data_IF_593714149276
#
_entry.id   IF_593714149276
#
_cell.length_a   1.000
_cell.length_b   1.000
_cell.length_c   1.000
_cell.angle_alpha   90.00
_cell.angle_beta   90.00
_cell.angle_gamma   90.00
#
_symmetry.space_group_name_H-M   'P 1'
#
loop_
_entity.id
_entity.type
_entity.pdbx_description
1 polymer ?
#
# COMPACT_ATOMS: atom_id res chain seq x y z
N UNK A 1 6.69 0.39 -29.84
CA UNK A 1 7.85 -0.36 -28.99
C UNK A 1 7.52 -0.57 -27.85
N UNK A 2 6.87 0.72 -27.35
CA UNK A 2 6.35 -0.08 -25.71
C UNK A 2 5.53 -0.85 -25.71
N UNK A 3 4.79 -1.46 -26.74
CA UNK A 3 3.77 -2.58 -26.75
C UNK A 3 4.84 -3.99 -26.81
N UNK A 4 5.66 -3.93 -27.53
CA UNK A 4 6.45 -5.00 -27.65
C UNK A 4 7.67 -5.41 -26.74
N UNK A 5 8.13 -4.42 -26.34
CA UNK A 5 8.92 -4.45 -24.67
C UNK A 5 7.73 -5.27 -23.38
N UNK A 6 6.25 -5.02 -23.68
CA UNK A 6 5.34 -5.76 -22.65
C UNK A 6 5.21 -7.40 -23.14
N UNK A 7 5.10 -7.15 -24.04
CA UNK A 7 4.70 -8.79 -24.77
C UNK A 7 5.57 -9.60 -24.12
N UNK A 8 6.93 -8.93 -24.54
CA UNK A 8 8.31 -9.71 -23.97
C UNK A 8 8.48 -10.22 -22.73
N UNK A 9 7.68 -9.47 -21.54
CA UNK A 9 7.73 -9.85 -20.24
C UNK A 9 6.68 -10.58 -19.48
N UNK A 10 5.42 -10.24 -20.35
CA UNK A 10 4.14 -10.96 -19.95
C UNK A 10 4.13 -12.14 -19.54
N UNK A 11 5.25 -13.17 -19.98
CA UNK A 11 5.01 -14.72 -19.65
C UNK A 11 6.21 -14.70 -18.87
N UNK A 12 7.56 -13.90 -18.28
CA UNK A 12 8.19 -13.95 -17.49
C UNK A 12 7.61 -13.30 -16.18
N UNK A 13 6.73 -12.71 -15.95
CA UNK A 13 5.82 -12.30 -14.92
C UNK A 13 4.99 -13.33 -14.43
N UNK A 14 4.16 -13.80 -15.35
CA UNK A 14 3.45 -15.04 -15.15
C UNK A 14 3.60 -16.15 -14.68
N UNK A 15 5.08 -16.34 -14.92
CA UNK A 15 6.34 -17.72 -14.62
C UNK A 15 6.61 -16.97 -13.15
N UNK A 16 6.81 -16.06 -12.79
CA UNK A 16 6.99 -15.34 -11.23
C UNK A 16 6.46 -15.59 -10.34
N UNK A 17 5.09 -15.30 -11.06
CA UNK A 17 3.83 -15.28 -10.35
C UNK A 17 3.54 -16.26 -9.71
N UNK A 18 3.46 -17.63 -11.01
CA UNK A 18 3.22 -18.69 -10.39
C UNK A 18 4.33 -19.13 -8.89
N UNK A 19 5.99 -18.69 -9.12
CA UNK A 19 6.02 -19.29 -8.31
C UNK A 19 6.06 -18.40 -6.86
N UNK A 20 5.68 -17.12 -7.02
CA UNK A 20 4.85 -16.29 -5.65
C UNK A 20 3.92 -17.13 -5.16
N UNK A 21 3.08 -17.37 -5.73
CA UNK A 21 2.24 -18.17 -5.67
C UNK A 21 1.90 -19.82 -4.36
N UNK A 22 2.90 -20.25 -5.40
CA UNK A 22 3.26 -21.76 -4.79
C UNK A 22 4.53 -21.46 -3.93
N UNK A 23 5.09 -20.08 -3.28
CA UNK A 23 5.81 -19.66 -2.12
C UNK A 23 7.22 -20.20 -2.61
N UNK A 24 7.59 -20.60 -3.79
CA UNK A 24 9.40 -20.80 -4.05
C UNK A 24 9.48 -19.03 -4.48
N UNK A 25 9.71 -18.40 -3.13
CA UNK A 25 9.99 -17.29 -3.76
C UNK A 25 11.70 -17.23 -3.98
N UNK A 26 12.40 -17.47 -4.08
CA UNK A 26 13.78 -17.75 -4.35
C UNK A 26 14.03 -17.36 -5.75
N UNK A 27 12.96 -18.72 -6.96
CA UNK A 27 12.37 -18.70 -7.87
C UNK A 27 11.73 -17.75 -8.66
N UNK A 28 10.73 -16.72 -7.68
CA UNK A 28 10.40 -15.69 -8.28
C UNK A 28 11.20 -14.57 -8.42
N UNK A 29 12.21 -14.44 -7.47
CA UNK A 29 12.90 -13.14 -7.30
C UNK A 29 13.96 -12.82 -8.50
N UNK A 30 14.37 -13.79 -8.77
CA UNK A 30 15.45 -13.72 -10.34
C UNK A 30 14.48 -13.18 -11.70
N UNK A 31 13.64 -13.64 -11.78
CA UNK A 31 12.36 -13.25 -12.75
C UNK A 31 11.56 -11.69 -12.28
N UNK A 32 11.11 -11.64 -11.60
CA UNK A 32 10.99 -10.24 -10.84
C UNK A 32 12.12 -8.92 -11.37
N UNK A 33 13.18 -9.55 -10.82
CA UNK A 33 14.30 -8.23 -11.14
C UNK A 33 14.66 -7.97 -12.53
N UNK A 34 14.67 -9.72 -13.46
CA UNK A 34 14.95 -9.31 -14.69
C UNK A 34 13.82 -8.43 -15.34
N UNK A 35 12.77 -8.51 -14.99
CA UNK A 35 11.55 -7.29 -15.66
C UNK A 35 11.56 -6.32 -15.27
N UNK A 36 11.77 -5.94 -13.77
CA UNK A 36 12.08 -5.15 -13.39
C UNK A 36 13.17 -4.25 -14.21
N UNK A 37 14.25 -4.58 -14.45
CA UNK A 37 15.34 -3.78 -15.30
C UNK A 37 14.68 -3.59 -16.73
N UNK A 38 13.74 -4.12 -17.34
CA UNK A 38 13.58 -3.96 -18.29
C UNK A 38 12.62 -2.84 -18.97
N UNK A 39 11.94 -2.78 -17.31
CA UNK A 39 10.37 -1.89 -17.64
C UNK A 39 10.23 -1.26 -16.67
N UNK A 40 11.67 -0.78 -15.66
CA UNK A 40 11.81 -0.05 -14.38
C UNK A 40 10.29 -0.06 -13.19
N UNK A 41 9.16 -0.55 -13.54
CA UNK A 41 7.72 -0.73 -12.88
C UNK A 41 7.69 -0.98 -11.28
N UNK A 42 7.73 -0.35 -10.79
CA UNK A 42 8.32 -0.31 -9.44
C UNK A 42 7.05 -1.47 -8.83
N UNK A 43 6.10 -1.62 -9.22
CA UNK A 43 5.05 -3.01 -9.00
C UNK A 43 5.88 -4.21 -8.65
N UNK A 44 6.54 -4.87 -9.63
CA UNK A 44 7.94 -5.55 -9.73
C UNK A 44 8.78 -5.68 -8.55
N UNK A 45 9.37 -4.51 -8.09
CA UNK A 45 10.62 -4.04 -6.79
C UNK A 45 9.68 -4.65 -5.76
N UNK A 46 8.29 -3.98 -5.52
CA UNK A 46 7.52 -4.26 -4.50
C UNK A 46 7.53 -5.83 -3.77
N UNK A 47 7.30 -6.83 -5.32
CA UNK A 47 7.48 -7.71 -5.14
C UNK A 47 8.52 -8.85 -4.87
N UNK A 48 9.79 -7.90 -5.62
CA UNK A 48 11.14 -8.47 -5.21
C UNK A 48 11.11 -8.53 -3.39
N UNK A 49 10.43 -7.14 -2.67
CA UNK A 49 10.50 -6.92 -1.64
C UNK A 49 9.62 -8.18 -0.75
N UNK A 50 8.79 -8.26 -1.31
CA UNK A 50 7.55 -9.42 -0.65
C UNK A 50 8.15 -10.31 -0.81
N UNK A 51 8.72 -11.23 -1.79
CA UNK A 51 9.74 -12.17 -1.65
C UNK A 51 10.79 -13.03 -0.22
N UNK A 52 11.39 -11.20 -0.20
CA UNK A 52 12.29 -10.75 0.66
C UNK A 52 12.34 -11.32 2.30
N UNK A 53 10.60 -10.64 2.24
CA UNK A 53 9.49 -10.37 3.50
C UNK A 53 9.26 -12.37 3.96
N UNK A 54 8.93 -13.04 2.93
CA UNK A 54 8.79 -14.07 3.11
C UNK A 54 9.64 -15.09 3.18
N UNK A 55 10.65 -15.00 3.18
CA UNK A 55 11.83 -15.67 3.35
C UNK A 55 12.71 -15.24 4.60
N UNK A 56 12.04 -14.26 5.07
CA UNK A 56 12.69 -13.75 6.25
C UNK A 56 13.53 -12.94 6.46
N UNK A 57 13.96 -12.55 5.40
CA UNK A 57 14.81 -11.28 5.32
C UNK A 57 13.86 -10.21 5.45
N UNK A 58 13.40 -10.00 6.77
CA UNK A 58 12.97 -8.45 6.96
C UNK A 58 13.69 -7.60 6.45
N UNK A 59 14.56 -7.14 7.03
CA UNK A 59 15.71 -5.78 6.89
C UNK A 59 15.64 -5.07 5.63
N UNK A 60 15.86 -6.70 5.13
CA UNK A 60 16.39 -6.25 3.71
C UNK A 60 15.09 -5.73 2.63
N UNK A 61 14.20 -6.90 2.93
CA UNK A 61 12.44 -6.09 2.23
C UNK A 61 12.25 -4.85 2.38
N UNK A 62 11.97 -4.86 3.86
CA UNK A 62 11.63 -3.28 4.52
C UNK A 62 12.61 -2.15 3.68
N UNK A 63 13.90 -1.97 3.78
CA UNK A 63 14.88 -1.63 3.64
C UNK A 63 14.83 -1.35 2.08
N UNK A 64 14.31 -1.94 1.24
CA UNK A 64 13.77 -1.89 -0.60
C UNK A 64 13.16 -1.13 -0.85
N UNK A 65 11.80 -1.36 0.32
CA UNK A 65 10.46 -0.40 0.33
C UNK A 65 10.76 1.04 0.86
N UNK A 66 11.89 1.03 2.00
CA UNK A 66 11.80 2.47 2.26
C UNK A 66 12.84 3.56 1.31
N UNK A 67 13.62 2.57 0.26
CA UNK A 67 14.44 3.31 -0.62
C UNK A 67 14.50 2.63 -1.96
N UNK A 68 13.39 3.01 -2.59
CA UNK A 68 13.07 1.93 -4.08
C UNK A 68 14.26 3.45 -4.83
N UNK A 69 14.22 2.55 -5.89
CA UNK A 69 15.05 3.14 -6.86
C UNK A 69 15.11 4.68 -7.48
N UNK A 70 15.80 4.87 -7.84
CA UNK A 70 15.96 6.69 -8.10
C UNK A 70 15.37 6.82 -9.51
N UNK A 71 14.40 7.50 -9.76
CA UNK A 71 13.41 7.71 -10.67
C UNK A 71 12.08 7.03 -10.48
N UNK A 72 12.10 5.96 -10.00
CA UNK A 72 10.92 4.90 -9.49
C UNK A 72 10.05 6.29 -8.21
N UNK A 73 10.05 7.01 -8.21
CA UNK A 73 9.76 7.78 -7.04
C UNK A 73 8.85 8.55 -7.28
N UNK A 74 7.57 8.51 -6.82
CA UNK A 74 6.00 9.55 -7.75
C UNK A 74 5.10 9.27 -6.59
N UNK A 75 4.17 9.87 -6.35
CA UNK A 75 3.39 9.80 -5.66
C UNK A 75 2.59 8.49 -5.87
N UNK A 76 2.08 7.94 -6.43
CA UNK A 76 1.32 6.83 -6.86
C UNK A 76 2.45 5.51 -6.41
N UNK A 77 3.76 5.72 -6.39
CA UNK A 77 4.64 4.65 -5.66
C UNK A 77 4.77 5.15 -4.36
N UNK A 78 5.27 5.92 -3.70
CA UNK A 78 5.01 5.87 -2.61
C UNK A 78 3.35 6.17 -1.91
N UNK A 79 2.70 6.40 -1.95
CA UNK A 79 1.50 5.49 -2.04
C UNK A 79 1.01 3.70 -1.55
N UNK A 80 1.43 3.40 -2.98
CA UNK A 80 1.73 1.71 -2.84
C UNK A 80 2.43 1.30 -1.57
N UNK A 81 3.89 1.67 -1.61
CA UNK A 81 4.60 1.15 -0.78
C UNK A 81 4.29 1.36 0.72
N UNK A 82 3.38 2.89 1.15
CA UNK A 82 2.71 2.68 2.30
C UNK A 82 1.59 2.04 3.01
N UNK A 83 0.77 1.63 1.42
CA UNK A 83 -0.01 0.55 1.98
C UNK A 83 0.18 -0.28 2.06
N UNK A 84 1.51 -1.13 1.16
CA UNK A 84 2.28 -2.14 1.78
C UNK A 84 2.73 -2.42 3.02
N UNK A 85 3.26 -1.72 3.09
CA UNK A 85 3.69 -1.68 4.87
C UNK A 85 2.20 -1.61 5.70
N UNK A 86 1.71 -0.78 5.31
CA UNK A 86 0.27 -1.05 6.40
C UNK A 86 -0.29 -2.21 6.70
N UNK A 87 -0.58 -2.71 5.36
CA UNK A 87 -1.15 -4.31 5.11
C UNK A 87 -0.31 -5.71 6.12
N UNK A 88 1.56 -5.19 6.07
CA UNK A 88 2.32 -5.85 6.51
C UNK A 88 2.28 -5.14 8.63
N UNK A 89 1.56 -4.35 8.68
CA UNK A 89 1.53 -4.56 10.35
C UNK A 89 2.16 -3.54 10.73
N UNK A 90 3.06 -2.69 9.98
CA UNK A 90 3.98 -1.79 9.93
C UNK A 90 3.10 -0.02 10.11
N UNK A 91 2.11 -0.50 10.92
CA UNK A 91 1.10 0.86 10.68
C UNK A 91 2.02 2.25 11.45
N UNK A 92 2.68 2.34 11.79
CA UNK A 92 3.99 3.39 12.17
C UNK A 92 4.70 3.77 10.87
N UNK A 93 4.84 3.33 10.56
CA UNK A 93 5.86 3.42 9.04
C UNK A 93 4.89 3.84 8.63
N UNK A 94 4.04 3.36 7.58
CA UNK A 94 2.71 3.47 6.74
C UNK A 94 1.91 5.16 7.28
N UNK A 95 1.84 4.70 8.17
CA UNK A 95 1.31 6.23 8.74
C UNK A 95 2.47 7.69 8.59
N UNK A 96 3.89 7.43 8.78
CA UNK A 96 4.45 8.27 9.09
C UNK A 96 4.45 8.92 7.19
N UNK A 97 5.06 8.01 6.57
CA UNK A 97 4.57 7.94 5.26
C UNK A 97 3.74 8.49 4.35
N UNK A 98 2.75 8.36 4.94
CA UNK A 98 1.23 8.74 4.42
C UNK A 98 1.55 10.19 4.77
N UNK A 99 1.18 10.96 6.06
CA UNK A 99 1.58 11.96 6.43
C UNK A 99 2.80 12.92 5.69
N UNK A 100 3.83 12.19 5.16
CA UNK A 100 4.71 12.69 4.48
C UNK A 100 4.57 13.35 3.16
N UNK A 101 2.67 12.28 2.72
CA UNK A 101 2.61 12.57 1.53
C UNK A 101 1.36 13.35 1.67
N UNK A 102 0.60 13.86 2.24
CA UNK A 102 -0.02 14.38 2.90
C UNK A 102 0.20 16.06 2.64
N UNK A 103 1.53 16.10 3.62
CA UNK A 103 2.34 17.28 3.54
C UNK A 103 2.66 17.88 2.54
N UNK A 104 2.87 16.96 1.42
CA UNK A 104 2.93 17.63 -0.04
C UNK A 104 2.11 17.66 -1.39
N UNK A 105 1.45 16.61 -0.74
CA UNK A 105 -0.28 16.81 -1.39
C UNK A 105 -1.21 16.70 -0.63
N UNK A 106 -1.41 17.36 -0.20
CA UNK A 106 -2.91 17.67 0.90
C UNK A 106 -4.36 16.92 0.71
N UNK A 107 -4.59 17.23 -0.88
CA UNK A 107 -5.47 16.62 -2.33
C UNK A 107 -5.63 15.17 -2.38
N UNK A 108 -4.56 13.93 -2.07
CA UNK A 108 -4.59 12.61 -2.03
C UNK A 108 -5.78 12.27 -1.31
N UNK A 109 -6.93 12.12 -1.91
CA UNK A 109 -7.83 11.26 -1.72
C UNK A 109 -7.94 9.99 -1.01
N UNK A 110 -6.60 9.44 -2.01
CA UNK A 110 -6.16 8.12 -1.47
C UNK A 110 -5.45 8.12 -0.20
N UNK A 111 -4.41 9.01 0.16
CA UNK A 111 -3.73 9.14 1.37
C UNK A 111 -4.31 9.38 2.01
N UNK A 112 -5.91 10.41 2.32
CA UNK A 112 -6.83 10.55 3.55
C UNK A 112 -7.22 9.21 3.57
N UNK A 113 -7.67 8.51 2.78
CA UNK A 113 -8.51 7.47 2.51
C UNK A 113 -7.46 6.27 3.78
N UNK A 114 -6.34 6.16 3.17
CA UNK A 114 -5.21 5.30 3.69
C UNK A 114 -5.25 5.52 5.44
N UNK A 115 -5.16 6.84 5.94
CA UNK A 115 -4.83 7.72 6.98
C UNK A 115 -6.17 6.96 8.01
N UNK A 116 -7.51 7.09 6.96
CA UNK A 116 -8.63 6.64 7.63
C UNK A 116 -8.64 4.97 8.12
N UNK A 117 -7.85 4.41 7.37
CA UNK A 117 -7.96 3.41 7.85
C UNK A 117 -6.95 2.94 8.68
N UNK A 118 -5.78 3.33 9.16
CA UNK A 118 -4.87 3.29 9.69
C UNK A 118 -5.33 3.84 11.81
N UNK A 119 -6.27 4.45 11.39
CA UNK A 119 -6.80 5.65 12.41
C UNK A 119 -8.32 4.78 13.31
N UNK A 120 -8.60 3.68 12.00
CA UNK A 120 -9.62 2.56 12.05
C UNK A 120 -9.15 1.64 13.14
N UNK A 121 -7.95 1.06 12.72
CA UNK A 121 -6.99 0.21 13.17
C UNK A 121 -6.53 0.46 14.54
N UNK A 122 -6.20 1.37 14.55
CA UNK A 122 -5.88 2.03 16.18
C UNK A 122 -6.65 2.43 17.14
N UNK A 123 -8.36 2.30 16.71
CA UNK A 123 -9.66 2.34 17.29
C UNK A 123 -10.01 3.93 17.74
N UNK A 124 -9.36 4.69 16.66
CA UNK A 124 -9.45 6.02 17.00
C UNK A 124 -10.68 6.47 16.09
N UNK A 125 -11.43 6.19 16.21
CA UNK A 125 -13.02 6.08 15.12
C UNK A 125 -13.49 7.44 14.57
N UNK A 126 -12.88 8.68 15.17
CA UNK A 126 -13.34 9.99 15.11
C UNK A 126 -12.03 10.11 14.15
N UNK A 127 -11.09 10.37 14.38
CA UNK A 127 -9.98 10.64 13.51
C UNK A 127 -9.78 9.98 12.30
N UNK A 128 -10.85 8.54 12.36
CA UNK A 128 -11.31 8.01 11.35
C UNK A 128 -12.07 8.16 10.49
N UNK A 129 -13.21 8.96 11.02
CA UNK A 129 -13.89 9.61 10.33
C UNK A 129 -13.49 11.03 9.59
N UNK A 130 -12.92 11.78 10.05
CA UNK A 130 -12.32 12.87 9.36
C UNK A 130 -11.68 12.20 8.65
N UNK A 131 -10.61 11.53 8.72
CA UNK A 131 -10.07 10.95 7.10
C UNK A 131 -10.66 10.49 6.17
N UNK A 132 -12.10 9.61 6.23
CA UNK A 132 -12.88 9.41 5.17
C UNK A 132 -13.40 10.53 4.89
N UNK A 133 -13.95 11.29 5.39
CA UNK A 133 -14.87 12.44 4.80
C UNK A 133 -13.66 13.22 4.22
N UNK A 134 -12.44 13.38 4.94
CA UNK A 134 -11.59 14.41 3.89
C UNK A 134 -11.24 13.54 2.07
N UNK A 135 -11.32 12.08 2.16
CA UNK A 135 -11.50 11.16 1.18
C UNK A 135 -12.58 11.66 0.77
N UNK A 136 -13.45 10.98 0.91
CA UNK A 136 -15.02 11.50 0.12
C UNK A 136 -14.81 13.23 -0.16
N UNK A 137 -14.65 13.98 0.57
CA UNK A 137 -14.99 14.76 -0.32
C UNK A 137 -13.71 15.55 -1.72
N UNK A 138 -12.65 14.94 -1.83
CA UNK A 138 -11.86 14.77 -2.52
C UNK A 138 -12.71 13.86 -3.93
N UNK A 139 -12.37 12.91 -3.56
CA UNK A 139 -13.64 11.54 -4.27
C UNK A 139 -14.97 11.35 -3.67
N UNK A 140 -15.75 11.85 -4.02
CA UNK A 140 -16.98 11.11 -3.80
C UNK A 140 -17.75 9.95 -4.02
N UNK A 141 -17.22 9.36 -5.24
CA UNK A 141 -17.58 8.16 -5.56
C UNK A 141 -16.91 6.95 -5.25
N UNK A 142 -16.22 7.29 -4.85
CA UNK A 142 -15.06 6.21 -3.64
C UNK A 142 -15.11 5.52 -2.54
N UNK A 143 -15.86 3.82 -2.93
CA UNK A 143 -16.69 3.31 -2.30
C UNK A 143 -16.20 2.96 -1.11
N UNK A 144 -14.85 2.48 -0.86
CA UNK A 144 -14.33 2.12 0.04
C UNK A 144 -14.26 3.41 0.98
N UNK A 145 -14.24 4.45 0.57
CA UNK A 145 -13.91 5.06 1.84
C UNK A 145 -15.56 5.47 2.80
N UNK A 146 -16.64 5.40 2.32
CA UNK A 146 -17.64 5.80 2.71
C UNK A 146 -17.71 4.41 3.57
N UNK A 147 -17.57 3.04 2.92
CA UNK A 147 -17.27 1.62 3.56
C UNK A 147 -16.63 1.71 4.70
N UNK A 148 -15.34 2.30 4.62
CA UNK A 148 -14.77 2.99 6.28
C UNK A 148 -15.24 3.60 7.14
N UNK A 149 -15.82 4.96 6.70
CA UNK A 149 -16.53 5.79 7.40
C UNK A 149 -17.91 4.91 8.37
N UNK A 150 -18.08 4.28 7.12
CA UNK A 150 -19.91 3.46 8.16
C UNK A 150 -19.16 2.25 9.35
N UNK A 151 -18.51 1.52 9.04
CA UNK A 151 -17.71 0.72 10.05
C UNK A 151 -16.99 1.89 10.80
N UNK A 152 -16.35 2.61 11.23
CA UNK A 152 -15.96 4.12 12.15
C UNK A 152 -17.12 4.40 13.13
N UNK A 153 -18.09 4.59 12.30
CA UNK A 153 -19.47 5.42 12.61
C UNK A 153 -19.91 4.49 13.87
N UNK A 154 -20.15 3.12 12.80
CA UNK A 154 -20.48 1.83 14.42
C UNK A 154 -20.23 1.70 15.38
N UNK A 155 -18.89 1.38 15.01
CA UNK A 155 -17.73 1.09 16.70
C UNK A 155 -17.53 3.05 17.22
N UNK A 156 -17.47 4.00 17.14
CA UNK A 156 -17.96 4.97 17.96
C UNK A 156 -18.89 5.44 18.48
N UNK A 157 -20.46 4.78 17.88
CA UNK A 157 -21.62 4.35 18.75
C UNK A 157 -21.93 3.56 19.67
N UNK A 158 -21.25 2.37 19.66
CA UNK A 158 -21.30 1.42 20.44
C UNK A 158 -20.22 1.87 22.07
N UNK A 159 -19.23 2.39 21.88
CA UNK A 159 -18.18 3.58 22.88
C UNK A 159 -18.90 4.18 23.50
N UNK A 160 -19.78 5.15 23.04
CA UNK A 160 -20.52 6.26 23.60
C UNK A 160 -21.22 5.37 24.29
N UNK A 161 -22.34 4.28 23.67
CA UNK A 161 -23.37 3.54 24.61
C UNK A 161 -22.27 2.88 25.78
N UNK A 162 -21.65 2.14 26.02
CA UNK A 162 -20.93 1.69 26.82
C UNK A 162 -20.58 2.63 27.78
N UNK A 163 -20.56 3.72 27.44
CA UNK A 163 -19.68 4.93 28.27
C UNK A 163 -21.06 5.53 29.49
N UNK A 164 -22.10 5.05 28.97
CA UNK A 164 -23.25 6.08 29.39
C UNK A 164 -24.47 5.27 30.57
N UNK A 165 -23.82 3.82 29.94
CA UNK A 165 -24.20 2.75 31.08
C UNK A 165 -23.57 2.30 32.22
#
# INVERSE_FOLDING_TARGET
QENQKFETVIPIIQKANKFFDTRQYEKAIPLYQEVFQRTGKLTLYIKIAECHLALGNEEKGISMLENPPPGTRNLQTREAINAFLLRKGEIDKAEFGFKEILAKKPDSYYSHYQMGIIHLQRKKYEASIDSFDRSLLLNTDFVAARIGKGISMYHSGNKKLAKEE
#
